data_IF_228873258604
#
_entry.id   IF_228873258604
#
_cell.length_a   1.000
_cell.length_b   1.000
_cell.length_c   1.000
_cell.angle_alpha   90.00
_cell.angle_beta   90.00
_cell.angle_gamma   90.00
#
_symmetry.space_group_name_H-M   'P 1'
#
loop_
_entity.id
_entity.type
_entity.pdbx_description
1 polymer ?
#
# COMPACT_ATOMS: atom_id res chain seq x y z
N UNK A 1 38.88 -37.44 3.77
CA UNK A 1 38.08 -37.26 2.48
C UNK A 1 38.38 -37.79 0.67
N UNK A 2 37.48 -38.53 0.51
CA UNK A 2 37.67 -38.56 -1.09
C UNK A 2 37.93 -37.51 -1.76
N UNK A 3 38.13 -38.05 -3.07
CA UNK A 3 38.23 -37.00 -4.36
C UNK A 3 37.12 -36.42 -4.96
N UNK A 4 36.07 -37.70 -4.58
CA UNK A 4 34.62 -37.60 -4.96
C UNK A 4 33.56 -36.83 -3.70
N UNK A 5 34.37 -36.62 -2.95
CA UNK A 5 33.85 -36.50 -1.35
C UNK A 5 33.39 -34.65 -1.94
N UNK A 6 34.74 -34.15 -1.79
CA UNK A 6 35.43 -33.03 -2.25
C UNK A 6 34.59 -32.30 -3.43
N UNK A 7 34.09 -33.54 -4.65
CA UNK A 7 33.28 -32.59 -5.72
C UNK A 7 32.04 -32.63 -5.47
N UNK A 8 31.88 -33.65 -4.45
CA UNK A 8 30.32 -33.71 -4.07
C UNK A 8 29.77 -32.22 -3.69
N UNK A 9 30.84 -31.83 -2.28
CA UNK A 9 30.89 -30.78 -1.34
C UNK A 9 30.67 -29.62 -2.40
N UNK A 10 31.47 -29.34 -3.38
CA UNK A 10 31.07 -28.17 -4.53
C UNK A 10 30.50 -27.93 -5.31
N UNK A 11 29.77 -28.97 -5.63
CA UNK A 11 28.42 -29.43 -6.74
C UNK A 11 27.18 -28.94 -5.75
N UNK A 12 26.99 -28.97 -4.48
CA UNK A 12 26.00 -29.01 -3.64
C UNK A 12 25.98 -27.59 -3.35
N UNK A 13 27.26 -27.35 -2.82
CA UNK A 13 27.47 -25.98 -2.27
C UNK A 13 27.23 -24.91 -3.48
N UNK A 14 27.68 -25.04 -4.62
CA UNK A 14 27.36 -24.15 -5.54
C UNK A 14 25.85 -24.04 -5.93
N UNK A 15 25.02 -25.01 -6.37
CA UNK A 15 23.72 -25.21 -6.21
C UNK A 15 23.19 -24.17 -5.64
N UNK A 16 23.33 -24.61 -3.80
CA UNK A 16 22.63 -24.04 -2.70
C UNK A 16 23.16 -22.04 -2.93
N UNK A 17 24.52 -22.29 -3.26
CA UNK A 17 24.81 -20.91 -3.19
C UNK A 17 24.19 -19.56 -4.48
N UNK A 18 24.25 -20.91 -5.21
CA UNK A 18 23.64 -19.89 -6.57
C UNK A 18 21.91 -19.46 -6.38
N UNK A 19 21.12 -20.38 -5.64
CA UNK A 19 19.48 -20.25 -5.23
C UNK A 19 19.30 -19.31 -4.46
N UNK A 20 20.76 -19.31 -3.33
CA UNK A 20 20.47 -18.08 -2.84
C UNK A 20 21.09 -16.63 -2.82
N UNK A 21 21.83 -16.40 -3.57
CA UNK A 21 21.93 -15.47 -4.38
C UNK A 21 20.98 -14.80 -5.75
N UNK A 22 20.05 -15.49 -6.35
CA UNK A 22 19.27 -15.58 -6.85
C UNK A 22 17.90 -14.81 -5.99
N UNK A 23 17.71 -15.79 -5.38
CA UNK A 23 16.34 -15.32 -3.82
C UNK A 23 17.06 -13.69 -3.22
N UNK A 24 18.17 -13.32 -3.75
CA UNK A 24 18.39 -12.29 -2.93
C UNK A 24 18.46 -10.77 -4.03
N UNK A 25 18.54 -11.03 -5.49
CA UNK A 25 18.70 -10.49 -6.29
C UNK A 25 17.22 -10.46 -6.78
N UNK A 26 16.34 -11.24 -6.76
CA UNK A 26 15.10 -11.39 -6.71
C UNK A 26 14.21 -9.75 -5.69
N UNK A 27 14.62 -10.18 -4.60
CA UNK A 27 14.29 -9.37 -3.34
C UNK A 27 14.78 -7.89 -3.63
N UNK A 28 15.63 -7.71 -4.28
CA UNK A 28 16.78 -6.33 -4.37
C UNK A 28 15.89 -5.43 -5.25
N UNK A 29 15.93 -6.68 -6.65
CA UNK A 29 15.69 -5.75 -7.92
C UNK A 29 14.10 -5.23 -8.03
N UNK A 30 13.05 -5.56 -7.50
CA UNK A 30 11.56 -5.26 -7.38
C UNK A 30 10.64 -4.62 -6.14
N UNK A 31 10.78 -3.83 -6.38
CA UNK A 31 9.78 -3.13 -5.09
C UNK A 31 8.47 -4.37 -4.75
N UNK A 32 7.80 -4.69 -5.57
CA UNK A 32 6.85 -5.55 -5.86
C UNK A 32 7.29 -7.02 -4.79
N UNK A 33 8.39 -7.74 -5.10
CA UNK A 33 9.27 -8.62 -4.63
C UNK A 33 9.89 -8.07 -3.56
N UNK A 34 9.85 -6.89 -2.70
CA UNK A 34 10.38 -6.86 -1.43
C UNK A 34 9.71 -8.00 -0.07
N UNK A 35 9.82 -9.06 -0.37
CA UNK A 35 9.29 -9.75 1.02
C UNK A 35 10.28 -10.34 1.33
N UNK A 36 10.19 -10.33 3.01
CA UNK A 36 11.13 -10.54 4.04
C UNK A 36 11.79 -11.90 3.46
N UNK A 37 10.93 -13.00 3.31
CA UNK A 37 10.94 -14.43 2.86
C UNK A 37 12.26 -14.35 1.99
N UNK A 38 12.27 -13.89 1.02
CA UNK A 38 12.88 -13.98 0.14
C UNK A 38 14.52 -13.14 0.37
N UNK A 39 14.29 -12.35 1.34
CA UNK A 39 15.50 -12.01 2.18
C UNK A 39 16.21 -13.28 3.07
N UNK A 40 15.70 -13.35 3.97
CA UNK A 40 16.08 -14.45 4.78
C UNK A 40 16.52 -15.52 4.40
N UNK A 41 15.79 -16.39 3.69
CA UNK A 41 16.04 -17.76 2.63
C UNK A 41 17.17 -17.26 1.89
N UNK A 42 17.53 -15.89 1.12
CA UNK A 42 18.74 -15.80 0.86
C UNK A 42 20.21 -15.75 1.54
N UNK A 43 19.92 -14.70 2.96
CA UNK A 43 20.75 -14.66 3.45
C UNK A 43 21.21 -15.95 4.57
N UNK A 44 20.23 -17.02 4.31
CA UNK A 44 20.42 -18.06 4.82
C UNK A 44 21.23 -19.54 3.72
N UNK A 45 20.71 -19.46 2.54
CA UNK A 45 21.36 -20.29 1.62
C UNK A 45 22.76 -19.77 0.98
N UNK A 46 22.72 -18.48 0.91
CA UNK A 46 24.19 -17.91 0.33
C UNK A 46 25.23 -18.35 0.74
N UNK A 47 25.77 -17.88 2.21
CA UNK A 47 26.72 -17.91 3.10
C UNK A 47 27.08 -19.46 3.33
N UNK A 48 26.08 -20.36 3.52
CA UNK A 48 26.07 -21.66 3.68
C UNK A 48 26.65 -22.57 2.26
N UNK A 49 26.04 -21.82 1.27
CA UNK A 49 26.71 -23.07 0.05
C UNK A 49 28.26 -22.28 0.15
N UNK A 50 28.35 -21.20 0.27
CA UNK A 50 29.39 -20.76 -0.52
C UNK A 50 31.09 -21.22 0.71
N UNK A 51 30.15 -21.49 2.14
CA UNK A 51 30.81 -22.18 3.07
C UNK A 51 31.36 -23.80 2.57
N UNK A 52 30.13 -24.58 2.00
CA UNK A 52 30.44 -25.57 1.36
C UNK A 52 31.37 -26.00 0.21
N UNK A 53 31.69 -24.83 -0.56
CA UNK A 53 32.44 -24.93 -1.57
C UNK A 53 33.89 -24.52 -1.22
N UNK A 54 33.78 -23.63 -0.09
CA UNK A 54 35.20 -23.53 -0.02
C UNK A 54 35.87 -24.64 1.23
N UNK A 55 35.25 -25.28 2.07
CA UNK A 55 35.43 -26.54 2.16
C UNK A 55 35.53 -27.72 1.34
N UNK A 56 35.06 -27.70 0.52
CA UNK A 56 35.49 -28.64 -0.76
C UNK A 56 36.74 -28.28 -2.06
N UNK A 57 37.03 -27.22 -1.82
CA UNK A 57 38.11 -26.50 -2.51
C UNK A 57 39.48 -26.48 -2.03
N UNK A 58 38.76 -25.41 -0.91
CA UNK A 58 40.53 -24.85 0.01
C UNK A 58 40.95 -25.91 0.72
N UNK A 59 40.51 -26.80 1.11
CA UNK A 59 41.38 -27.84 2.58
C UNK A 59 41.75 -28.88 1.91
N UNK A 60 41.66 -29.67 1.01
CA UNK A 60 42.62 -30.07 0.17
C UNK A 60 43.88 -29.26 -0.08
N UNK A 61 44.25 -28.65 -0.44
CA UNK A 61 45.03 -27.22 -1.66
C UNK A 61 46.01 -26.98 -0.21
N UNK A 62 45.13 -26.54 0.89
CA UNK A 62 46.32 -25.50 1.72
C UNK A 62 46.41 -26.49 3.19
N UNK A 63 47.52 -26.25 3.19
CA UNK A 63 47.85 -27.32 4.85
C UNK A 63 48.35 -26.37 5.56
N UNK A 64 48.33 -26.74 6.88
CA UNK A 64 49.39 -25.76 7.99
C UNK A 64 47.86 -24.66 8.54
N UNK A 65 48.31 -23.70 8.66
CA UNK A 65 47.39 -22.69 9.49
C UNK A 65 46.33 -21.74 8.69
N UNK A 66 46.79 -22.02 7.24
CA UNK A 66 45.86 -21.52 6.65
C UNK A 66 44.71 -22.36 6.54
N UNK A 67 44.79 -23.88 6.48
CA UNK A 67 43.56 -24.43 6.62
C UNK A 67 42.87 -24.59 7.76
N UNK A 68 43.46 -24.51 8.84
CA UNK A 68 42.71 -23.96 10.06
C UNK A 68 41.80 -22.29 10.06
N UNK A 69 42.28 -21.80 9.41
CA UNK A 69 41.45 -20.19 9.12
C UNK A 69 40.11 -20.18 8.45
N UNK A 70 40.21 -21.01 7.39
CA UNK A 70 39.39 -21.62 6.75
C UNK A 70 38.25 -22.15 6.97
N UNK A 71 38.87 -23.53 8.29
CA UNK A 71 37.81 -24.34 8.82
C UNK A 71 36.77 -23.25 10.04
N UNK A 72 37.52 -21.94 10.49
CA UNK A 72 37.30 -20.94 11.40
C UNK A 72 36.55 -19.94 10.78
N UNK A 73 36.46 -19.69 10.11
CA UNK A 73 36.02 -19.28 9.24
C UNK A 73 34.92 -19.70 8.67
N UNK A 74 34.55 -20.95 8.08
CA UNK A 74 33.27 -21.78 7.61
C UNK A 74 32.94 -22.15 9.07
N UNK A 75 32.99 -22.01 10.10
CA UNK A 75 32.41 -22.44 11.72
C UNK A 75 31.89 -21.32 11.49
N UNK A 76 32.29 -19.94 11.59
CA UNK A 76 31.48 -18.32 11.88
C UNK A 76 30.54 -18.33 10.90
N UNK A 77 30.58 -18.67 9.50
CA UNK A 77 29.64 -18.52 8.63
C UNK A 77 28.49 -19.31 8.73
N UNK A 78 28.59 -20.59 9.14
CA UNK A 78 27.90 -21.66 9.79
C UNK A 78 26.74 -21.07 11.02
N UNK A 79 27.35 -20.32 11.98
CA UNK A 79 27.12 -19.79 12.78
C UNK A 79 25.98 -18.69 12.81
N UNK A 80 27.11 -17.86 11.85
CA UNK A 80 25.97 -16.31 11.06
C UNK A 80 24.93 -16.77 10.31
N UNK A 81 24.20 -18.03 9.46
CA UNK A 81 23.28 -18.36 8.51
C UNK A 81 22.39 -18.87 9.84
N UNK A 82 22.34 -19.59 11.08
CA UNK A 82 21.38 -19.62 11.83
C UNK A 82 20.35 -19.01 12.36
N UNK A 83 20.62 -17.07 12.06
CA UNK A 83 19.98 -16.07 12.47
C UNK A 83 19.04 -15.77 11.49
N UNK A 84 19.12 -15.80 9.96
CA UNK A 84 18.24 -15.75 8.95
C UNK A 84 17.29 -17.08 8.97
N UNK A 85 17.59 -17.97 9.28
CA UNK A 85 17.07 -19.54 9.66
C UNK A 85 15.97 -19.50 10.07
N UNK A 86 16.66 -18.56 11.47
CA UNK A 86 15.02 -18.62 12.58
C UNK A 86 14.40 -17.73 12.21
N UNK A 87 14.80 -16.48 11.81
CA UNK A 87 14.03 -15.28 10.95
C UNK A 87 13.13 -15.72 9.80
N UNK A 88 14.03 -16.86 9.16
CA UNK A 88 13.20 -17.25 8.21
C UNK A 88 11.74 -17.98 8.80
N UNK A 89 12.12 -19.10 9.33
CA UNK A 89 11.11 -19.81 10.14
C UNK A 89 9.78 -18.82 11.12
N UNK A 90 10.34 -17.72 11.78
CA UNK A 90 9.47 -16.77 12.25
C UNK A 90 8.31 -16.16 11.17
N UNK A 91 8.76 -16.13 9.50
CA UNK A 91 8.22 -15.78 8.88
C UNK A 91 6.98 -16.93 8.43
N UNK A 92 7.50 -18.29 8.50
CA UNK A 92 6.59 -19.34 8.42
C UNK A 92 5.52 -19.81 9.49
N UNK A 93 6.48 -19.34 10.62
CA UNK A 93 5.40 -20.36 11.78
C UNK A 93 4.72 -18.83 12.50
N UNK A 94 5.34 -17.91 12.30
CA UNK A 94 4.19 -16.98 13.07
C UNK A 94 5.14 -16.37 14.57
N UNK A 95 4.89 -15.20 15.51
CA UNK A 95 5.54 -15.34 16.54
C UNK A 95 5.45 -16.65 18.03
N UNK A 96 4.65 -17.82 17.38
CA UNK A 96 4.63 -18.55 18.42
C UNK A 96 4.23 -18.24 19.97
N UNK A 97 3.99 -18.87 20.79
CA UNK A 97 2.86 -18.77 21.96
C UNK A 97 3.77 -18.18 23.03
N UNK A 98 2.97 -16.73 23.12
CA UNK A 98 3.81 -15.53 24.32
C UNK A 98 4.79 -14.94 23.40
N UNK A 99 5.03 -14.89 22.18
CA UNK A 99 6.63 -14.64 21.58
C UNK A 99 7.87 -15.38 21.80
N UNK A 100 7.09 -16.79 21.71
CA UNK A 100 8.57 -17.65 21.99
C UNK A 100 9.88 -17.89 20.61
N UNK A 101 9.41 -18.02 19.47
CA UNK A 101 10.08 -17.31 18.88
C UNK A 101 11.08 -16.20 18.50
N UNK A 102 11.15 -15.41 19.72
CA UNK A 102 11.10 -14.32 19.67
C UNK A 102 11.97 -14.77 20.89
N UNK A 103 12.00 -14.97 21.56
CA UNK A 103 12.67 -15.51 22.95
C UNK A 103 13.74 -16.65 22.16
N UNK A 104 13.31 -17.60 21.79
CA UNK A 104 14.75 -18.40 21.27
C UNK A 104 15.69 -17.93 20.06
N UNK A 105 15.58 -17.00 19.53
CA UNK A 105 16.47 -16.08 18.64
C UNK A 105 17.48 -15.73 19.76
N UNK A 106 16.63 -14.43 20.70
CA UNK A 106 17.59 -14.20 21.66
C UNK A 106 18.28 -15.15 22.21
N UNK A 107 18.16 -16.41 22.61
CA UNK A 107 18.70 -17.73 23.32
C UNK A 107 20.24 -17.80 22.49
N UNK A 108 19.54 -18.05 20.96
CA UNK A 108 20.75 -18.50 19.99
C UNK A 108 21.63 -17.39 20.22
N UNK A 109 21.29 -15.92 19.62
CA UNK A 109 21.92 -15.15 19.73
C UNK A 109 22.98 -14.96 20.87
N UNK A 110 22.71 -15.18 22.16
CA UNK A 110 23.43 -15.19 23.15
C UNK A 110 24.09 -16.31 23.43
N UNK A 111 23.81 -17.46 22.96
CA UNK A 111 24.34 -18.59 22.85
C UNK A 111 25.77 -18.37 21.77
N UNK A 112 25.49 -18.36 20.64
CA UNK A 112 26.33 -17.72 19.88
C UNK A 112 27.26 -16.95 19.73
N UNK A 113 27.07 -15.56 20.75
CA UNK A 113 28.30 -14.80 21.65
C UNK A 113 29.20 -15.75 22.42
N UNK A 114 28.41 -16.58 23.27
CA UNK A 114 28.87 -17.25 24.36
C UNK A 114 30.32 -18.27 23.53
N UNK A 115 29.84 -18.60 22.82
CA UNK A 115 30.48 -19.56 21.35
C UNK A 115 31.65 -19.09 20.61
N UNK A 116 31.72 -18.20 20.46
CA UNK A 116 32.06 -16.73 19.72
C UNK A 116 33.31 -16.64 21.14
N UNK A 117 33.07 -16.37 21.80
CA UNK A 117 34.02 -15.76 22.72
C UNK A 117 34.90 -16.90 23.75
N UNK A 118 34.20 -18.36 23.87
CA UNK A 118 34.85 -19.67 24.01
C UNK A 118 36.27 -19.92 23.24
N UNK A 119 35.72 -19.77 21.50
CA UNK A 119 36.31 -19.86 20.98
C UNK A 119 37.98 -19.55 20.67
N UNK A 120 37.69 -17.64 20.77
CA UNK A 120 38.90 -17.11 20.79
C UNK A 120 39.52 -17.26 22.20
N UNK A 121 38.87 -17.91 23.03
CA UNK A 121 39.65 -17.38 24.94
C UNK A 121 40.61 -19.14 24.80
N UNK A 122 40.08 -19.97 24.10
CA UNK A 122 39.97 -21.26 24.32
C UNK A 122 40.85 -22.12 23.09
N UNK A 123 41.85 -22.37 22.95
CA UNK A 123 42.56 -23.06 22.12
C UNK A 123 41.92 -24.31 21.56
N UNK A 124 40.98 -25.03 22.54
CA UNK A 124 40.37 -26.30 22.41
C UNK A 124 39.42 -26.58 21.58
N UNK A 125 40.06 -27.00 20.03
CA UNK A 125 39.88 -27.84 19.13
C UNK A 125 38.97 -28.44 19.00
N UNK A 126 37.92 -29.39 19.66
CA UNK A 126 37.52 -30.36 19.66
C UNK A 126 35.83 -30.27 20.42
N UNK A 127 35.69 -29.36 21.13
CA UNK A 127 34.15 -29.27 22.09
C UNK A 127 33.55 -28.44 21.30
N UNK A 128 33.98 -27.63 20.25
CA UNK A 128 32.58 -26.88 19.63
C UNK A 128 32.15 -27.44 18.45
N UNK A 129 32.07 -28.63 18.27
CA UNK A 129 31.25 -29.12 16.65
C UNK A 129 30.52 -28.73 15.93
N UNK A 130 29.66 -28.50 16.56
CA UNK A 130 28.04 -27.83 16.26
C UNK A 130 27.37 -26.83 16.99
N UNK A 131 27.17 -25.72 16.59
CA UNK A 131 26.13 -24.49 16.96
C UNK A 131 24.86 -25.18 16.21
N UNK A 132 24.61 -25.65 14.95
CA UNK A 132 23.87 -25.96 14.42
C UNK A 132 22.87 -27.16 15.30
N UNK A 133 23.41 -28.24 16.05
CA UNK A 133 23.21 -28.85 16.87
C UNK A 133 22.04 -28.34 17.73
N UNK A 134 22.05 -27.31 18.29
CA UNK A 134 20.91 -26.10 18.77
C UNK A 134 19.43 -26.00 18.38
N UNK A 135 20.03 -25.70 16.73
CA UNK A 135 19.09 -25.72 16.00
C UNK A 135 17.85 -26.57 15.78
N UNK A 136 18.55 -27.96 15.63
CA UNK A 136 18.27 -28.76 15.17
C UNK A 136 17.29 -29.40 16.69
N UNK A 137 18.05 -29.16 17.52
CA UNK A 137 17.19 -29.68 18.85
C UNK A 137 16.06 -28.07 19.22
N UNK A 138 16.36 -26.96 18.87
CA UNK A 138 15.37 -25.73 20.05
C UNK A 138 14.25 -25.54 18.65
N UNK A 139 14.84 -25.91 17.61
CA UNK A 139 13.28 -25.71 16.44
C UNK A 139 11.84 -26.40 17.03
N UNK A 140 12.01 -28.28 17.07
CA UNK A 140 11.37 -29.53 17.43
C UNK A 140 11.00 -29.38 18.42
N UNK A 141 11.66 -28.80 19.80
CA UNK A 141 11.31 -27.98 20.83
C UNK A 141 10.43 -27.07 21.32
N UNK A 142 10.41 -25.72 20.35
CA UNK A 142 9.47 -25.01 20.38
C UNK A 142 8.35 -25.38 19.85
N UNK A 143 8.18 -25.98 18.52
CA UNK A 143 6.66 -26.50 18.27
C UNK A 143 6.56 -27.39 18.97
N UNK A 144 6.88 -28.84 19.52
CA UNK A 144 6.33 -29.12 21.00
C UNK A 144 5.87 -28.33 22.04
N UNK A 145 6.57 -27.22 22.45
CA UNK A 145 5.81 -26.17 23.70
C UNK A 145 4.75 -25.51 23.30
N UNK A 146 4.67 -25.22 21.97
CA UNK A 146 3.66 -24.44 21.20
C UNK A 146 2.17 -25.16 21.24
N UNK A 147 2.81 -26.53 20.79
CA UNK A 147 1.44 -27.47 20.79
C UNK A 147 0.77 -27.86 21.77
N UNK A 148 1.90 -27.48 22.99
CA UNK A 148 1.30 -27.92 24.47
C UNK A 148 0.47 -26.59 24.91
N UNK A 149 0.91 -25.83 24.60
CA UNK A 149 0.40 -24.65 24.94
C UNK A 149 -1.13 -24.41 23.95
N UNK A 150 -1.45 -25.16 23.40
CA UNK A 150 -2.82 -24.90 22.43
C UNK A 150 -2.21 -23.82 21.02
N UNK A 151 -1.16 -23.32 20.84
CA UNK A 151 -1.36 -22.32 19.61
C UNK A 151 -1.49 -22.74 18.44
N UNK A 152 -1.74 -21.86 17.81
CA UNK A 152 -2.39 -22.12 16.31
C UNK A 152 -2.18 -21.62 15.59
N UNK A 153 -0.39 -22.07 14.91
CA UNK A 153 0.27 -21.36 14.10
C UNK A 153 -0.82 -20.62 13.05
N UNK A 154 -0.58 -19.63 12.32
CA UNK A 154 -1.23 -19.32 10.76
C UNK A 154 -1.57 -20.42 9.97
N UNK A 155 -2.46 -20.35 8.92
CA UNK A 155 -3.01 -21.40 7.70
C UNK A 155 -1.44 -21.32 7.08
N UNK A 156 -0.56 -22.07 6.71
CA UNK A 156 0.29 -21.46 5.21
C UNK A 156 0.04 -22.69 4.43
N UNK A 157 -0.01 -22.25 3.11
CA UNK A 157 0.07 -23.03 2.08
C UNK A 157 1.62 -23.46 1.95
N UNK A 158 1.39 -24.87 2.34
CA UNK A 158 3.03 -25.48 1.41
C UNK A 158 3.42 -26.06 3.11
N UNK A 159 2.85 -26.27 3.85
CA UNK A 159 3.43 -26.66 5.39
C UNK A 159 3.94 -27.83 5.49
N UNK A 160 3.36 -28.88 4.68
CA UNK A 160 3.90 -30.17 4.98
C UNK A 160 5.02 -30.75 4.03
N UNK A 161 5.06 -29.33 3.26
CA UNK A 161 6.79 -29.54 2.49
C UNK A 161 7.78 -29.33 2.92
N UNK A 162 7.68 -27.66 3.84
CA UNK A 162 8.87 -27.64 5.21
C UNK A 162 9.18 -28.59 5.87
N UNK A 163 7.75 -29.22 6.30
CA UNK A 163 8.02 -30.53 7.44
C UNK A 163 8.49 -31.75 6.73
N UNK A 164 8.38 -32.05 5.25
CA UNK A 164 9.14 -33.28 5.15
C UNK A 164 10.91 -32.78 4.69
N UNK A 165 10.90 -31.00 4.34
CA UNK A 165 12.07 -31.08 4.60
C UNK A 165 12.98 -31.13 5.96
N UNK A 166 12.40 -30.66 6.60
CA UNK A 166 13.10 -30.51 7.97
C UNK A 166 13.11 -31.90 8.60
N UNK A 167 12.26 -33.11 8.20
CA UNK A 167 12.88 -34.47 8.53
C UNK A 167 13.59 -34.88 7.85
N UNK A 168 13.36 -34.65 6.45
CA UNK A 168 14.74 -35.27 6.03
C UNK A 168 16.00 -34.60 6.14
N UNK A 169 16.58 -33.35 6.29
CA UNK A 169 17.43 -32.87 6.99
C UNK A 169 17.85 -33.43 8.41
N UNK A 170 17.05 -33.52 9.34
CA UNK A 170 17.27 -34.09 10.48
C UNK A 170 17.45 -35.39 10.99
N UNK A 171 17.02 -36.18 9.54
CA UNK A 171 17.53 -38.06 9.53
C UNK A 171 18.70 -37.73 9.21
N UNK A 172 19.22 -36.93 8.16
CA UNK A 172 20.36 -37.00 7.40
C UNK A 172 21.88 -36.16 8.20
N UNK A 173 21.14 -35.43 9.09
CA UNK A 173 22.32 -34.95 10.06
C UNK A 173 22.26 -36.08 11.39
N UNK A 174 21.16 -36.62 11.83
CA UNK A 174 21.10 -37.47 12.81
C UNK A 174 22.42 -38.91 12.38
N UNK A 175 22.12 -38.69 11.41
CA UNK A 175 22.82 -40.35 10.49
C UNK A 175 23.89 -39.75 10.84
N UNK A 176 24.87 -38.85 9.96
CA UNK A 176 26.20 -38.49 10.47
C UNK A 176 26.58 -38.36 11.75
N UNK A 177 26.31 -37.99 12.53
CA UNK A 177 26.43 -37.86 14.36
C UNK A 177 26.54 -39.55 14.19
N UNK A 178 25.70 -40.16 14.06
CA UNK A 178 25.90 -41.60 14.78
C UNK A 178 26.55 -42.58 14.00
N UNK A 179 26.98 -42.38 12.74
CA UNK A 179 27.82 -42.83 12.01
C UNK A 179 29.74 -42.04 12.41
N UNK A 180 29.63 -40.94 12.70
CA UNK A 180 30.98 -40.65 13.39
C UNK A 180 31.72 -40.91 14.72
N UNK A 181 30.15 -41.50 15.67
CA UNK A 181 30.51 -42.55 17.05
C UNK A 181 30.52 -43.73 16.64
N UNK A 182 30.45 -44.44 15.51
CA UNK A 182 30.78 -46.10 15.72
C UNK A 182 31.68 -46.38 15.15
N UNK A 183 31.94 -45.80 13.81
CA UNK A 183 33.66 -46.04 12.63
C UNK A 183 34.34 -44.96 12.64
N UNK A 184 35.42 -45.58 12.45
CA UNK A 184 36.96 -44.59 12.29
C UNK A 184 37.33 -44.75 10.89
N UNK A 185 36.07 -44.49 9.89
CA UNK A 185 36.66 -44.75 8.85
C UNK A 185 36.19 -43.32 8.14
N UNK A 186 36.15 -43.31 6.32
CA UNK A 186 35.91 -42.22 5.42
C UNK A 186 34.09 -42.66 5.38
N UNK A 187 33.43 -42.01 5.82
CA UNK A 187 32.04 -42.01 5.33
C UNK A 187 31.64 -40.73 4.46
N UNK A 188 30.62 -40.86 3.85
CA UNK A 188 30.48 -40.04 2.49
C UNK A 188 29.02 -39.10 3.67
N UNK A 189 29.22 -38.18 4.08
CA UNK A 189 28.21 -37.14 4.79
C UNK A 189 27.21 -36.84 4.29
N UNK A 190 25.91 -37.28 4.68
CA UNK A 190 24.43 -37.23 4.60
C UNK A 190 23.85 -35.76 4.53
N UNK A 191 24.62 -35.01 5.45
CA UNK A 191 24.09 -33.85 5.58
C UNK A 191 24.00 -32.44 4.89
N UNK A 192 24.99 -32.44 3.86
CA UNK A 192 24.67 -31.56 2.84
C UNK A 192 23.60 -31.94 2.15
N UNK A 193 22.82 -33.48 1.97
CA UNK A 193 21.95 -33.80 0.99
C UNK A 193 20.65 -33.07 1.05
N UNK A 194 20.34 -33.85 3.14
CA UNK A 194 19.29 -33.16 3.30
C UNK A 194 19.04 -31.84 3.42
N UNK A 195 20.34 -30.82 3.63
CA UNK A 195 20.50 -29.21 3.54
C UNK A 195 19.62 -29.17 2.34
N UNK A 196 20.30 -29.64 1.15
CA UNK A 196 20.25 -29.48 -0.22
C UNK A 196 18.39 -29.86 -0.65
N UNK A 197 17.82 -30.95 0.01
CA UNK A 197 16.27 -31.26 0.11
C UNK A 197 15.49 -30.28 0.89
N UNK A 198 16.15 -30.08 1.72
CA UNK A 198 15.25 -28.68 2.63
C UNK A 198 15.45 -27.29 1.89
N UNK A 199 16.24 -26.82 1.09
CA UNK A 199 16.64 -25.93 0.20
C UNK A 199 15.84 -25.79 -0.63
N UNK A 200 15.44 -26.88 -1.34
CA UNK A 200 14.33 -27.16 -2.69
C UNK A 200 13.06 -27.44 -2.07
N UNK A 201 12.61 -27.57 -0.48
CA UNK A 201 11.49 -27.19 -0.36
C UNK A 201 11.08 -25.94 -0.04
N UNK A 202 12.08 -25.60 0.97
CA UNK A 202 11.94 -23.90 0.97
C UNK A 202 11.60 -22.86 0.17
N UNK A 203 12.66 -23.24 -0.76
CA UNK A 203 12.53 -22.27 -2.48
C UNK A 203 11.09 -22.66 -3.56
N UNK A 204 10.73 -24.02 -3.44
CA UNK A 204 9.36 -24.38 -4.00
C UNK A 204 8.54 -23.76 -3.25
N UNK A 205 8.21 -23.35 -1.76
CA UNK A 205 7.31 -22.46 -1.05
C UNK A 205 7.24 -20.95 -1.32
N UNK A 206 9.00 -20.91 -0.96
CA UNK A 206 8.74 -19.62 -0.83
C UNK A 206 8.12 -19.07 -2.61
N UNK A 207 8.69 -19.68 -3.56
CA UNK A 207 8.26 -19.47 -4.78
C UNK A 207 6.81 -19.97 -5.42
N UNK A 208 5.97 -20.34 -4.74
CA UNK A 208 4.62 -20.64 -4.98
C UNK A 208 4.57 -19.36 -4.31
N UNK A 209 4.48 -18.90 -2.76
CA UNK A 209 3.81 -17.49 -2.01
C UNK A 209 4.23 -16.58 -2.89
N UNK A 210 4.91 -15.98 -3.62
CA UNK A 210 5.43 -15.04 -4.73
C UNK A 210 4.60 -14.84 -5.53
N UNK A 211 4.68 -16.10 -6.41
CA UNK A 211 3.81 -16.28 -7.41
C UNK A 211 2.25 -15.92 -7.48
N UNK A 212 1.54 -16.06 -6.10
CA UNK A 212 0.16 -16.29 -5.79
C UNK A 212 0.31 -14.60 -5.48
N UNK A 213 0.87 -14.06 -4.64
CA UNK A 213 0.81 -12.91 -3.96
C UNK A 213 1.19 -12.13 -5.51
N UNK A 214 1.66 -11.97 -6.23
CA UNK A 214 2.04 -11.14 -7.42
C UNK A 214 0.47 -11.30 -8.26
N UNK A 215 -0.15 -12.67 -8.21
CA UNK A 215 -1.04 -12.98 -9.24
C UNK A 215 -2.25 -12.26 -8.42
N UNK A 216 -2.52 -12.36 -7.03
CA UNK A 216 -3.46 -11.66 -6.36
C UNK A 216 -3.35 -9.92 -6.37
N UNK A 217 -2.16 -9.38 -6.74
CA UNK A 217 -1.68 -8.28 -6.51
C UNK A 217 -1.92 -7.70 -8.29
N UNK A 218 -1.56 -8.31 -9.17
CA UNK A 218 -2.13 -8.07 -10.86
C UNK A 218 -3.64 -8.22 -10.92
N UNK A 219 -4.67 -9.18 -9.95
CA UNK A 219 -5.70 -9.23 -10.24
C UNK A 219 -6.89 -7.95 -9.32
N UNK A 220 -6.02 -7.34 -8.18
CA UNK A 220 -6.18 -5.85 -7.89
C UNK A 220 -6.38 -5.18 -8.30
N UNK A 221 -5.24 -4.59 -9.09
CA UNK A 221 -5.21 -3.93 -9.78
C UNK A 221 -5.39 -3.28 -11.23
N UNK A 222 -5.91 -4.59 -11.60
CA UNK A 222 -7.10 -4.75 -12.72
C UNK A 222 -8.38 -4.44 -12.41
N UNK A 223 -8.99 -4.84 -11.40
CA UNK A 223 -10.28 -4.47 -10.49
C UNK A 223 -10.25 -2.73 -10.53
N UNK A 224 -8.89 -2.66 -9.87
CA UNK A 224 -9.11 -1.08 -9.46
C UNK A 224 -9.36 -0.04 -11.02
N UNK A 225 -8.24 -0.49 -11.63
CA UNK A 225 -8.32 -0.16 -13.27
C UNK A 225 -9.40 -0.09 -13.90
N UNK A 226 -10.44 -1.06 -13.93
CA UNK A 226 -11.70 -1.17 -14.33
C UNK A 226 -12.75 -0.50 -13.89
N UNK A 227 -12.68 -0.26 -12.45
CA UNK A 227 -13.31 0.60 -11.64
C UNK A 227 -13.14 1.92 -11.94
N UNK A 228 -11.67 2.53 -12.05
CA UNK A 228 -11.23 3.79 -12.57
C UNK A 228 -11.92 4.13 -14.10
N UNK A 229 -12.15 3.35 -14.73
CA UNK A 229 -13.21 3.82 -16.15
C UNK A 229 -14.48 3.66 -16.06
N UNK A 230 -14.86 3.13 -15.52
CA UNK A 230 -16.16 3.37 -14.69
C UNK A 230 -16.36 4.63 -14.34
N UNK A 231 -15.32 4.86 -13.62
CA UNK A 231 -15.94 6.10 -12.96
C UNK A 231 -15.61 7.22 -14.05
N UNK A 232 -14.68 7.57 -14.69
CA UNK A 232 -13.89 8.23 -15.44
C UNK A 232 -15.21 8.80 -16.45
N UNK A 233 -15.77 7.42 -16.90
CA UNK A 233 -17.43 7.01 -18.25
C UNK A 233 -18.15 8.08 -17.07
N UNK A 234 -18.74 8.35 -15.87
CA UNK A 234 -19.43 9.23 -14.75
C UNK A 234 -19.31 10.27 -15.04
N UNK A 235 -18.04 10.76 -14.97
CA UNK A 235 -17.77 12.18 -15.34
C UNK A 235 -18.26 12.59 -16.64
N UNK A 236 -18.74 14.25 -16.58
CA UNK A 236 -18.56 14.81 -18.06
C UNK A 236 -17.58 14.46 -19.00
N UNK A 237 -17.77 14.44 -19.85
CA UNK A 237 -16.67 14.20 -21.21
C UNK A 237 -16.29 15.70 -22.02
N UNK A 238 -17.32 16.42 -21.60
CA UNK A 238 -16.74 17.58 -21.89
C UNK A 238 -17.67 18.75 -21.17
N UNK A 239 -16.45 20.21 -20.72
CA UNK A 239 -17.80 21.26 -20.42
C UNK A 239 -19.19 21.70 -21.07
N UNK A 240 -19.77 21.78 -20.39
CA UNK A 240 -21.09 22.01 -21.16
C UNK A 240 -20.62 24.27 -21.97
N UNK A 241 -21.19 23.55 -23.08
CA UNK A 241 -20.91 25.21 -23.98
C UNK A 241 -22.14 26.18 -23.82
N UNK A 242 -22.01 27.37 -22.98
CA UNK A 242 -23.50 28.09 -22.78
C UNK A 242 -22.95 29.46 -23.45
N UNK A 243 -23.54 30.16 -23.44
CA UNK A 243 -23.20 31.46 -24.27
C UNK A 243 -23.15 32.50 -23.44
N UNK A 244 -23.97 32.43 -22.25
CA UNK A 244 -23.59 33.84 -20.94
C UNK A 244 -22.78 33.15 -19.95
N UNK A 245 -22.06 31.92 -20.19
CA UNK A 245 -20.72 31.67 -19.24
C UNK A 245 -20.01 30.61 -19.41
N UNK A 246 -18.55 30.96 -18.98
CA UNK A 246 -17.81 30.20 -19.12
C UNK A 246 -17.50 29.15 -18.29
N UNK A 247 -17.10 27.70 -17.96
CA UNK A 247 -17.32 26.85 -17.32
C UNK A 247 -15.91 26.12 -17.46
N UNK A 248 -15.18 25.85 -16.34
CA UNK A 248 -14.27 25.18 -16.04
C UNK A 248 -14.21 23.97 -15.19
N UNK A 249 -13.81 22.78 -14.80
CA UNK A 249 -13.69 21.95 -14.10
C UNK A 249 -12.33 21.24 -13.92
N UNK A 250 -12.21 21.08 -12.66
CA UNK A 250 -10.86 19.84 -12.41
C UNK A 250 -11.53 19.13 -11.53
N UNK A 251 -10.89 18.34 -11.62
CA UNK A 251 -10.63 16.36 -10.57
C UNK A 251 -9.23 16.02 -10.64
N UNK A 252 -8.83 15.97 -9.75
CA UNK A 252 -7.80 15.28 -9.06
C UNK A 252 -8.09 14.46 -8.23
N UNK A 253 -8.28 12.85 -8.36
CA UNK A 253 -8.31 11.89 -7.47
C UNK A 253 -7.20 11.51 -6.39
N UNK A 254 -6.80 11.50 -5.22
CA UNK A 254 -5.82 11.08 -4.67
C UNK A 254 -5.37 9.39 -4.40
N UNK A 255 -6.13 8.74 -4.96
CA UNK A 255 -6.45 7.52 -5.49
C UNK A 255 -6.67 6.93 -6.55
N UNK A 256 -6.63 5.73 -6.78
CA UNK A 256 -6.55 5.25 -8.25
C UNK A 256 -8.68 5.05 -8.42
N UNK A 257 -9.16 5.55 -7.39
CA UNK A 257 -10.69 5.76 -7.69
C UNK A 257 -10.99 6.94 -6.55
N UNK A 258 -12.28 8.02 -6.36
CA UNK A 258 -12.49 8.81 -5.49
C UNK A 258 -13.93 9.17 -5.37
N UNK A 259 -14.29 9.41 -3.65
CA UNK A 259 -15.54 9.80 -3.63
C UNK A 259 -16.12 11.05 -4.46
N UNK A 260 -15.74 12.10 -5.14
CA UNK A 260 -15.81 13.16 -5.41
C UNK A 260 -16.83 12.35 -6.74
N UNK A 261 -17.47 13.74 -7.06
CA UNK A 261 -18.12 13.62 -8.25
C UNK A 261 -18.92 14.84 -8.56
N UNK A 262 -18.49 15.21 -10.09
CA UNK A 262 -19.65 16.89 -10.19
C UNK A 262 -19.83 16.25 -11.80
N UNK A 263 -21.22 17.21 -12.01
CA UNK A 263 -21.71 17.16 -13.32
C UNK A 263 -22.88 18.18 -14.07
N UNK A 264 -22.84 18.33 -14.68
CA UNK A 264 -24.08 19.02 -15.24
C UNK A 264 -25.98 18.86 -15.85
N UNK A 265 -26.11 18.31 -14.69
CA UNK A 265 -27.67 17.32 -15.10
C UNK A 265 -28.45 18.48 -15.77
N UNK A 266 -28.72 19.40 -16.13
CA UNK A 266 -29.25 20.81 -16.47
C UNK A 266 -28.79 21.34 -17.63
N UNK A 267 -28.10 21.73 -18.86
CA UNK A 267 -27.91 22.40 -19.58
C UNK A 267 -28.87 22.59 -21.03
N UNK A 268 -29.14 24.15 -20.80
CA UNK A 268 -29.92 24.83 -21.21
C UNK A 268 -29.56 26.49 -22.22
N UNK A 269 -29.99 26.62 -23.14
CA UNK A 269 -29.51 28.04 -23.34
C UNK A 269 -29.30 29.18 -22.76
N UNK A 270 -30.51 29.07 -21.38
CA UNK A 270 -30.60 30.18 -20.49
C UNK A 270 -30.28 29.51 -19.25
N UNK A 271 -30.54 28.29 -18.97
CA UNK A 271 -30.07 27.30 -17.44
C UNK A 271 -29.41 26.87 -17.42
N UNK A 272 -28.27 26.37 -16.30
CA UNK A 272 -27.28 25.80 -16.18
C UNK A 272 -27.17 24.89 -14.60
N UNK A 273 -27.94 23.79 -14.89
CA UNK A 273 -27.59 22.84 -13.69
C UNK A 273 -26.23 22.34 -12.95
N UNK A 274 -25.68 22.58 -12.07
CA UNK A 274 -24.17 21.87 -11.41
C UNK A 274 -24.36 21.36 -10.29
N UNK A 275 -23.78 20.00 -10.35
CA UNK A 275 -23.96 19.32 -9.11
C UNK A 275 -22.27 19.23 -9.14
N UNK A 276 -21.68 19.08 -7.37
CA UNK A 276 -20.32 18.87 -6.68
C UNK A 276 -20.89 17.69 -5.64
N UNK A 277 -20.38 16.71 -5.51
CA UNK A 277 -20.67 15.84 -4.38
C UNK A 277 -19.46 14.68 -3.81
N UNK A 278 -19.07 14.59 -2.88
CA UNK A 278 -18.06 14.19 -2.14
C UNK A 278 -18.41 12.96 -1.19
N UNK A 279 -18.38 11.81 -1.30
CA UNK A 279 -18.76 10.71 -0.52
C UNK A 279 -17.94 10.31 0.42
N UNK A 280 -18.16 10.10 1.75
CA UNK A 280 -17.15 9.65 2.41
C UNK A 280 -16.60 8.32 2.49
N UNK A 281 -15.33 8.95 2.63
CA UNK A 281 -14.44 6.97 2.26
C UNK A 281 -13.93 7.42 0.60
N UNK A 282 -12.91 6.53 0.52
CA UNK A 282 -12.40 6.05 -0.70
C UNK A 282 -12.81 4.80 -1.18
N UNK A 283 -12.05 4.98 -2.68
CA UNK A 283 -12.19 3.40 -3.13
C UNK A 283 -13.39 3.38 -4.44
N UNK A 284 -13.49 1.75 -4.31
CA UNK A 284 -14.51 1.29 -5.28
C UNK A 284 -16.42 1.37 -4.46
N UNK A 285 -16.05 1.45 -3.12
CA UNK A 285 -17.22 1.83 -2.24
C UNK A 285 -18.10 3.07 -2.65
N UNK A 286 -17.06 3.75 -2.42
CA UNK A 286 -17.69 5.59 -2.80
C UNK A 286 -17.58 5.85 -4.25
N UNK A 287 -16.90 5.31 -5.37
CA UNK A 287 -17.43 5.54 -6.77
C UNK A 287 -18.91 5.19 -7.12
N UNK A 288 -19.38 3.96 -6.34
CA UNK A 288 -20.40 2.99 -6.80
C UNK A 288 -21.60 4.11 -6.10
N UNK A 289 -21.34 4.99 -4.74
CA UNK A 289 -22.28 5.63 -4.58
C UNK A 289 -22.59 7.12 -5.11
N UNK A 290 -21.34 7.55 -5.54
CA UNK A 290 -21.07 8.55 -6.39
C UNK A 290 -22.10 8.44 -7.67
N UNK A 291 -21.75 7.62 -8.37
CA UNK A 291 -22.67 6.80 -9.44
C UNK A 291 -24.53 6.76 -8.88
N UNK A 292 -24.89 6.46 -7.85
CA UNK A 292 -25.89 7.00 -7.71
C UNK A 292 -26.40 8.07 -7.27
N UNK A 293 -25.75 8.96 -6.79
CA UNK A 293 -25.87 10.56 -6.81
C UNK A 293 -25.79 10.53 -8.34
N UNK A 294 -25.27 10.76 -9.38
CA UNK A 294 -25.38 10.75 -10.70
C UNK A 294 -26.68 10.49 -11.44
N UNK A 295 -27.27 9.72 -11.02
CA UNK A 295 -28.32 8.73 -11.58
C UNK A 295 -29.88 9.57 -11.05
N UNK A 296 -29.57 9.89 -9.31
CA UNK A 296 -30.79 10.46 -8.81
C UNK A 296 -30.49 12.27 -9.06
N UNK A 297 -29.91 12.79 -9.14
CA UNK A 297 -29.06 14.31 -9.34
C UNK A 297 -29.92 14.39 -10.82
N UNK A 298 -29.77 13.83 -12.05
CA UNK A 298 -30.05 13.94 -13.29
C UNK A 298 -31.86 13.38 -13.50
N UNK A 299 -32.04 12.65 -13.05
CA UNK A 299 -33.50 12.32 -12.74
C UNK A 299 -34.19 13.53 -12.58
N UNK A 300 -34.02 13.84 -11.34
CA UNK A 300 -34.29 15.31 -10.84
C UNK A 300 -34.65 16.39 -11.43
N UNK A 301 -33.06 16.58 -11.61
CA UNK A 301 -33.02 17.82 -12.70
C UNK A 301 -33.96 17.85 -14.13
N UNK A 302 -34.08 16.50 -14.91
CA UNK A 302 -34.86 16.62 -15.56
C UNK A 302 -36.54 16.88 -15.75
N UNK A 303 -36.99 16.17 -14.39
CA UNK A 303 -38.19 16.36 -14.27
C UNK A 303 -38.66 17.97 -13.75
N UNK A 304 -37.14 19.12 -13.65
CA UNK A 304 -37.42 20.25 -13.39
C UNK A 304 -37.79 20.66 -12.05
N UNK A 305 -37.49 19.76 -11.43
CA UNK A 305 -37.21 19.93 -9.41
C UNK A 305 -36.19 21.40 -8.99
N UNK A 306 -36.82 21.98 -7.97
CA UNK A 306 -35.64 22.78 -7.71
C UNK A 306 -34.52 22.03 -7.24
N UNK A 307 -33.46 22.87 -6.46
CA UNK A 307 -32.44 22.45 -5.77
C UNK A 307 -32.37 21.76 -4.86
N UNK A 308 -33.57 22.46 -3.55
CA UNK A 308 -33.78 21.82 -2.22
C UNK A 308 -34.41 20.35 -2.88
N UNK A 309 -35.39 20.18 -3.50
CA UNK A 309 -36.31 18.99 -4.08
C UNK A 309 -35.20 18.02 -4.42
N UNK A 310 -34.32 18.44 -5.66
CA UNK A 310 -33.03 17.16 -5.70
C UNK A 310 -32.30 17.15 -4.38
N UNK A 311 -31.51 17.90 -3.69
CA UNK A 311 -31.16 17.29 -2.73
C UNK A 311 -31.95 16.62 -1.86
N UNK A 312 -33.06 16.83 -1.48
CA UNK A 312 -33.71 16.28 -0.62
C UNK A 312 -34.43 14.65 -1.10
N UNK A 313 -34.75 14.48 -2.49
CA UNK A 313 -34.42 13.10 -3.19
C UNK A 313 -33.37 12.42 -2.71
N UNK A 314 -32.22 12.89 -3.18
CA UNK A 314 -30.27 12.46 -2.75
C UNK A 314 -30.53 12.05 -1.90
N UNK A 315 -30.96 12.77 -0.39
CA UNK A 315 -30.84 12.44 0.94
C UNK A 315 -31.93 11.19 1.11
N UNK A 316 -32.97 11.29 0.66
CA UNK A 316 -33.87 9.69 0.77
C UNK A 316 -33.29 8.51 -0.10
N UNK A 317 -32.81 8.97 -0.76
CA UNK A 317 -32.22 7.99 -1.49
C UNK A 317 -31.26 6.77 -1.38
N UNK A 318 -30.30 7.63 -0.24
CA UNK A 318 -28.74 7.57 0.45
C UNK A 318 -29.20 6.93 1.35
N UNK A 319 -30.07 7.37 2.38
CA UNK A 319 -30.38 6.60 3.66
C UNK A 319 -31.12 4.97 3.45
N UNK A 320 -32.13 5.25 2.04
CA UNK A 320 -32.59 4.16 1.47
C UNK A 320 -31.66 2.85 1.51
N UNK A 321 -30.90 3.08 0.45
CA UNK A 321 -30.04 2.51 -0.49
C UNK A 321 -28.88 1.88 -0.04
N UNK A 322 -28.20 2.90 0.52
CA UNK A 322 -26.91 3.15 0.93
C UNK A 322 -27.04 3.36 2.25
N UNK A 323 -27.38 2.35 3.04
CA UNK A 323 -27.80 3.01 4.70
C UNK A 323 -26.26 2.94 5.62
N UNK A 324 -25.65 3.92 6.24
CA UNK A 324 -24.63 4.21 7.02
C UNK A 324 -23.63 4.69 5.91
N UNK A 325 -23.69 5.02 4.46
CA UNK A 325 -23.15 5.76 4.11
C UNK A 325 -23.27 7.46 3.96
N UNK A 326 -22.26 8.49 3.99
CA UNK A 326 -22.81 9.67 4.16
C UNK A 326 -22.07 10.41 2.77
N UNK A 327 -22.58 11.78 2.63
CA UNK A 327 -21.91 12.10 1.47
C UNK A 327 -22.26 13.92 1.85
N UNK A 328 -21.77 14.57 1.30
CA UNK A 328 -21.62 16.14 1.02
C UNK A 328 -22.16 16.19 -0.33
N UNK A 329 -23.31 17.28 -0.80
CA UNK A 329 -23.11 17.57 -2.06
C UNK A 329 -23.69 18.82 -1.96
N UNK A 330 -23.68 19.85 -3.12
CA UNK A 330 -24.55 21.34 -3.24
C UNK A 330 -24.94 20.80 -4.73
N UNK A 331 -26.38 21.57 -4.63
CA UNK A 331 -26.90 21.91 -5.86
C UNK A 331 -26.51 23.38 -6.79
N UNK A 332 -26.18 23.90 -7.32
CA UNK A 332 -26.61 25.16 -8.04
C UNK A 332 -27.22 25.15 -9.30
N UNK A 333 -28.30 25.92 -9.48
CA UNK A 333 -29.04 26.17 -10.96
C UNK A 333 -28.76 27.87 -11.37
N UNK A 334 -28.11 28.08 -12.34
CA UNK A 334 -28.35 29.02 -12.56
C UNK A 334 -28.98 29.76 -13.71
N UNK A 335 -29.71 30.78 -13.95
CA UNK A 335 -30.95 30.91 -14.90
C UNK A 335 -30.36 32.57 -15.16
N UNK A 336 -30.09 32.84 -16.56
CA UNK A 336 -29.98 34.03 -17.16
C UNK A 336 -31.05 35.39 -16.89
N UNK A 337 -32.31 34.47 -17.28
CA UNK A 337 -33.64 35.29 -16.54
C UNK A 337 -33.45 35.84 -15.52
N UNK A 338 -33.16 36.87 -14.79
CA UNK A 338 -33.14 37.83 -14.20
C UNK A 338 -31.86 37.88 -13.27
N UNK A 339 -30.57 37.17 -13.85
CA UNK A 339 -29.46 37.27 -13.46
C UNK A 339 -29.20 36.51 -11.71
N UNK A 340 -30.08 35.31 -12.20
CA UNK A 340 -30.48 34.49 -10.40
C UNK A 340 -29.55 33.13 -10.73
N UNK A 341 -29.18 33.04 -9.30
CA UNK A 341 -28.87 31.33 -8.98
C UNK A 341 -29.83 31.14 -7.78
N UNK A 342 -30.33 30.00 -7.83
CA UNK A 342 -30.75 29.51 -7.00
C UNK A 342 -29.61 28.01 -6.79
N UNK A 343 -29.58 28.10 -5.10
CA UNK A 343 -28.54 26.63 -4.88
C UNK A 343 -28.93 26.37 -3.59
N UNK A 344 -29.03 25.15 -3.11
CA UNK A 344 -28.44 23.95 -1.96
C UNK A 344 -27.70 23.34 -1.80
N UNK A 345 -27.20 23.71 -0.22
CA UNK A 345 -25.72 22.91 -0.05
C UNK A 345 -26.41 21.82 1.42
N UNK A 346 -25.68 20.18 1.48
CA UNK A 346 -25.74 19.33 2.26
C UNK A 346 -24.52 18.93 2.96
N UNK A 347 -23.67 20.00 3.96
CA UNK A 347 -23.03 19.23 4.25
C UNK A 347 -21.47 19.79 3.56
N UNK A 348 -21.67 20.40 2.26
CA UNK A 348 -20.62 20.59 0.90
C UNK A 348 -20.34 22.24 1.63
N UNK A 349 -18.57 22.34 1.53
CA UNK A 349 -18.15 23.26 1.88
C UNK A 349 -18.95 24.64 0.90
N UNK A 350 -18.91 25.90 2.03
CA UNK A 350 -19.76 26.89 1.23
C UNK A 350 -19.29 27.35 -0.41
N UNK A 351 -19.93 27.35 -1.37
CA UNK A 351 -19.62 27.56 -3.06
C UNK A 351 -18.87 28.98 -2.74
N UNK A 352 -17.61 29.87 -3.03
CA UNK A 352 -17.32 30.93 -3.32
C UNK A 352 -17.76 31.94 -4.00
N UNK A 353 -17.96 33.34 -3.91
CA UNK A 353 -18.65 33.70 -4.75
C UNK A 353 -17.69 35.28 -5.00
N UNK A 354 -16.49 35.46 -6.38
CA UNK A 354 -16.12 36.65 -6.19
C UNK A 354 -16.74 37.67 -6.84
N UNK A 355 -17.18 38.85 -5.91
CA UNK A 355 -17.88 39.94 -6.77
C UNK A 355 -16.36 40.86 -7.39
N UNK A 356 -16.36 40.91 -8.65
CA UNK A 356 -15.23 41.13 -9.45
C UNK A 356 -15.06 43.23 -8.59
N UNK A 357 -16.49 43.51 -8.78
CA UNK A 357 -16.96 45.01 -8.92
C UNK A 357 -16.28 45.68 -7.44
N UNK A 358 -16.84 44.89 -6.47
CA UNK A 358 -16.33 45.17 -5.19
C UNK A 358 -14.94 44.39 -4.44
N UNK A 359 -14.28 43.41 -5.67
CA UNK A 359 -13.12 42.55 -4.99
C UNK A 359 -13.04 42.07 -4.15
N UNK A 360 -14.30 41.32 -3.64
CA UNK A 360 -14.73 40.91 -2.33
C UNK A 360 -14.88 39.39 -3.08
N UNK A 361 -14.66 38.54 -2.32
CA UNK A 361 -15.11 36.80 -1.90
C UNK A 361 -16.44 36.84 -0.73
N UNK A 362 -16.96 36.41 -1.28
CA UNK A 362 -18.52 35.63 -0.27
C UNK A 362 -18.56 34.58 -0.51
N UNK A 363 -18.61 33.46 0.42
CA UNK A 363 -19.07 32.51 0.69
C UNK A 363 -20.55 32.68 0.85
N UNK A 364 -21.24 31.62 0.42
CA UNK A 364 -22.80 31.25 -0.31
C UNK A 364 -23.04 30.45 1.02
N UNK A 365 -23.50 30.51 2.56
CA UNK A 365 -23.65 30.04 3.47
C UNK A 365 -25.32 29.58 3.38
N UNK A 366 -25.23 27.81 3.08
CA UNK A 366 -26.46 26.80 3.12
C UNK A 366 -26.22 25.92 4.20
N UNK A 367 -27.41 26.23 4.87
CA UNK A 367 -27.19 25.27 6.04
C UNK A 367 -28.46 23.86 6.17
N UNK A 368 -27.21 22.39 5.34
CA UNK A 368 -27.72 22.03 5.80
C UNK A 368 -27.37 20.70 6.35
N UNK A 369 -27.64 19.59 6.42
CA UNK A 369 -27.36 18.37 7.42
C UNK A 369 -26.96 17.60 6.18
N UNK A 370 -25.44 16.44 6.21
CA UNK A 370 -24.88 15.68 5.36
C UNK A 370 -26.18 14.79 4.91
N UNK A 371 -25.80 14.19 3.31
CA UNK A 371 -26.92 13.38 3.05
C UNK A 371 -26.22 11.92 4.28
N UNK A 372 -27.48 11.30 3.90
CA UNK A 372 -27.64 10.13 4.82
C UNK A 372 -27.99 9.67 6.05
N UNK A 373 -27.56 11.13 6.88
CA UNK A 373 -27.57 11.29 8.25
C UNK A 373 -29.07 11.09 8.68
N UNK A 374 -29.94 11.88 8.05
CA UNK A 374 -31.65 11.78 8.56
C UNK A 374 -32.12 12.00 7.05
N UNK A 375 -32.98 10.68 6.89
CA UNK A 375 -33.95 10.57 5.78
C UNK A 375 -34.88 11.94 5.44
N UNK A 376 -35.20 12.43 6.43
CA UNK A 376 -36.81 13.08 6.50
C UNK A 376 -35.54 15.09 6.88
N UNK A 377 -34.58 15.28 6.42
CA UNK A 377 -34.01 15.99 6.26
C UNK A 377 -34.03 17.32 5.53
N UNK A 378 -34.81 18.63 6.23
CA UNK A 378 -35.67 19.21 5.08
C UNK A 378 -33.87 20.35 4.11
N UNK A 379 -34.04 20.54 3.19
CA UNK A 379 -33.36 21.39 2.62
C UNK A 379 -33.99 22.55 2.24
N UNK A 380 -33.55 24.20 1.83
CA UNK A 380 -34.38 25.17 1.46
C UNK A 380 -33.31 25.20 0.42
N UNK A 381 -33.91 26.02 -0.78
CA UNK A 381 -33.25 26.70 -2.13
C UNK A 381 -33.41 28.16 -1.28
N UNK A 382 -32.25 28.65 -1.38
CA UNK A 382 -31.26 30.34 -1.24
C UNK A 382 -31.04 30.58 -3.04
N UNK A 383 -31.31 32.02 -2.99
CA UNK A 383 -31.19 32.20 -3.92
C UNK A 383 -30.03 33.69 -3.65
N UNK A 384 -28.88 33.69 -4.84
CA UNK A 384 -28.17 34.71 -5.26
C UNK A 384 -28.36 35.52 -6.39
N UNK A 385 -28.09 37.00 -6.74
CA UNK A 385 -27.93 37.53 -7.63
C UNK A 385 -26.37 37.68 -8.00
N UNK A 386 -25.86 37.64 -9.51
CA UNK A 386 -24.50 37.64 -9.88
C UNK A 386 -24.54 38.79 -10.85
N UNK A 387 -23.30 39.39 -11.21
CA UNK A 387 -23.08 40.50 -12.16
C UNK A 387 -22.04 39.92 -13.18
N UNK A 388 -21.74 40.68 -14.31
CA UNK A 388 -21.30 40.67 -15.21
C UNK A 388 -19.70 40.57 -14.64
N UNK A 389 -18.80 39.69 -15.01
CA UNK A 389 -17.33 39.44 -14.32
C UNK A 389 -17.09 39.16 -13.28
N UNK A 390 -18.33 38.43 -12.23
CA UNK A 390 -18.67 37.53 -11.20
C UNK A 390 -17.75 36.33 -11.68
N UNK A 391 -17.47 35.73 -10.86
CA UNK A 391 -16.92 34.25 -10.59
C UNK A 391 -17.49 33.63 -9.18
N UNK A 392 -18.10 32.51 -9.94
CA UNK A 392 -18.14 31.12 -8.81
C UNK A 392 -17.36 30.21 -8.73
N UNK A 393 -17.02 29.43 -7.36
CA UNK A 393 -16.85 28.71 -7.32
C UNK A 393 -17.11 27.54 -6.32
N UNK A 394 -17.45 26.52 -6.73
CA UNK A 394 -17.98 25.31 -5.99
C UNK A 394 -16.97 24.53 -6.12
N UNK A 395 -16.79 23.88 -5.02
CA UNK A 395 -15.29 22.75 -4.73
C UNK A 395 -15.66 21.62 -3.36
N UNK A 396 -14.94 20.68 -3.20
CA UNK A 396 -14.47 19.72 -2.32
C UNK A 396 -13.71 20.46 -1.17
N UNK A 397 -13.83 19.51 0.71
CA UNK A 397 -13.32 20.25 0.98
C UNK A 397 -11.57 19.88 0.73
N UNK A 398 -10.91 18.63 0.17
CA UNK A 398 -9.47 18.82 -0.39
C UNK A 398 -9.30 20.12 -0.96
N UNK A 399 -9.86 20.82 -1.53
CA UNK A 399 -9.42 21.89 -2.25
C UNK A 399 -8.76 22.88 -1.27
N UNK A 400 -9.66 23.07 -0.08
CA UNK A 400 -9.39 24.13 0.94
C UNK A 400 -8.59 23.53 2.25
N UNK A 401 -8.51 22.39 2.56
CA UNK A 401 -7.99 21.53 3.64
C UNK A 401 -6.51 21.27 3.49
N UNK A 402 -6.27 21.33 1.79
CA UNK A 402 -5.01 21.35 1.44
C UNK A 402 -3.77 21.80 2.68
N UNK A 403 -2.79 20.60 3.14
CA UNK A 403 -1.95 21.02 4.32
C UNK A 403 -0.83 21.36 3.93
N UNK A 404 0.14 22.67 3.99
CA UNK A 404 1.64 22.70 4.00
C UNK A 404 2.20 21.78 5.23
N UNK A 405 3.94 21.64 5.28
CA UNK A 405 4.48 21.37 5.57
C UNK A 405 4.48 21.51 7.11
N UNK A 406 3.74 22.82 7.47
CA UNK A 406 3.30 23.39 8.61
C UNK A 406 2.17 23.37 9.24
N UNK A 407 1.43 22.58 8.66
CA UNK A 407 0.01 22.66 8.59
C UNK A 407 -0.57 24.02 8.75
N UNK A 408 -0.58 24.96 7.53
CA UNK A 408 -1.38 25.99 7.26
C UNK A 408 -2.08 25.02 6.24
N UNK A 409 -3.65 25.10 6.07
CA UNK A 409 -4.59 25.03 5.14
C UNK A 409 -4.81 25.99 3.95
N UNK A 410 -4.60 25.75 2.70
CA UNK A 410 -4.64 26.03 1.21
C UNK A 410 -5.63 27.39 1.35
N UNK A 411 -6.74 26.82 1.85
CA UNK A 411 -8.40 27.75 2.00
C UNK A 411 -8.46 29.09 2.60
N UNK A 412 -7.38 29.09 3.82
CA UNK A 412 -7.07 30.01 4.61
C UNK A 412 -6.28 31.05 3.85
N UNK A 413 -4.82 30.34 3.42
CA UNK A 413 -3.61 30.78 3.83
C UNK A 413 -3.28 31.63 2.27
N UNK A 414 -4.20 30.85 1.26
CA UNK A 414 -3.50 31.13 0.03
C UNK A 414 -4.87 31.51 -0.95
N UNK A 415 -6.02 30.81 -1.13
CA UNK A 415 -7.21 31.13 -1.85
C UNK A 415 -8.09 32.90 -1.68
N UNK A 416 -8.34 33.36 -0.60
CA UNK A 416 -8.77 34.61 -1.10
C UNK A 416 -7.41 35.61 -1.99
N UNK A 417 -6.56 35.61 -1.40
CA UNK A 417 -5.26 36.23 -2.03
C UNK A 417 -4.96 35.76 -3.64
N UNK A 418 -5.13 34.36 -3.91
CA UNK A 418 -5.38 33.89 -5.32
C UNK A 418 -6.67 34.49 -6.28
N UNK A 419 -7.74 34.74 -5.57
CA UNK A 419 -8.87 35.26 -6.49
C UNK A 419 -8.14 36.58 -6.86
N UNK A 420 -7.81 37.45 -5.69
CA UNK A 420 -7.32 38.87 -5.94
C UNK A 420 -6.26 38.84 -7.11
N UNK A 421 -5.11 38.04 -7.44
CA UNK A 421 -3.78 37.99 -8.28
C UNK A 421 -4.26 37.74 -9.36
N UNK A 422 -5.35 36.96 -9.86
CA UNK A 422 -5.62 35.98 -10.90
C UNK A 422 -6.99 36.11 -11.60
N UNK A 423 -7.45 37.36 -10.93
CA UNK A 423 -8.85 37.96 -11.41
C UNK A 423 -9.21 38.26 -12.92
N UNK A 424 -7.97 38.30 -13.42
CA UNK A 424 -8.06 38.45 -15.05
C UNK A 424 -8.07 36.89 -16.06
N UNK A 425 -7.46 36.22 -15.26
CA UNK A 425 -7.20 35.04 -16.03
C UNK A 425 -8.76 34.32 -16.19
N UNK A 426 -8.75 33.60 -17.36
CA UNK A 426 -9.89 33.06 -17.90
C UNK A 426 -10.65 31.76 -17.62
N UNK A 427 -11.58 31.26 -17.01
CA UNK A 427 -12.09 30.20 -16.00
C UNK A 427 -10.99 29.20 -16.10
N UNK A 428 -10.91 28.64 -17.95
CA UNK A 428 -9.61 27.62 -17.99
C UNK A 428 -8.68 27.65 -17.19
N UNK A 429 -7.79 28.82 -17.83
CA UNK A 429 -6.40 29.35 -17.07
C UNK A 429 -6.64 29.57 -15.42
N UNK A 430 -7.70 29.95 -14.63
CA UNK A 430 -8.12 29.80 -13.48
C UNK A 430 -7.55 28.60 -12.99
N UNK A 431 -8.56 27.49 -13.58
CA UNK A 431 -8.89 26.45 -12.88
C UNK A 431 -7.55 25.61 -12.97
N UNK A 432 -6.37 25.83 -14.29
CA UNK A 432 -5.08 25.39 -14.14
C UNK A 432 -4.11 25.73 -13.12
N UNK A 433 -4.40 26.93 -13.05
CA UNK A 433 -3.50 27.68 -12.17
C UNK A 433 -4.21 27.24 -10.23
N UNK A 434 -5.35 26.76 -10.56
CA UNK A 434 -5.90 27.01 -8.76
C UNK A 434 -5.00 25.33 -8.39
N UNK A 435 -5.04 24.71 -9.39
CA UNK A 435 -4.87 22.93 -9.39
C UNK A 435 -3.55 22.75 -9.07
N UNK A 436 -2.79 23.74 -10.20
CA UNK A 436 -1.44 23.99 -9.67
C UNK A 436 -0.34 24.34 -8.67
N UNK A 437 -1.63 25.47 -7.98
CA UNK A 437 -0.89 26.26 -6.77
C UNK A 437 -1.67 25.52 -5.35
N UNK A 438 -2.44 24.67 -4.98
CA UNK A 438 -2.89 23.82 -4.29
C UNK A 438 -1.82 22.20 -4.33
N UNK A 439 -2.04 22.14 -5.24
CA UNK A 439 -0.87 20.66 -5.40
C UNK A 439 0.61 21.29 -5.50
N UNK A 440 1.32 22.52 -5.56
CA UNK A 440 2.49 22.81 -5.06
C UNK A 440 2.55 23.01 -3.58
N UNK A 441 1.41 23.57 -3.26
CA UNK A 441 1.24 23.62 -1.68
C UNK A 441 1.41 22.63 -0.47
N UNK A 442 1.14 21.46 -1.36
CA UNK A 442 1.11 20.28 -0.60
C UNK A 442 2.13 19.27 -0.59
N UNK A 443 3.16 19.78 -1.53
CA UNK A 443 4.06 19.14 -1.47
C UNK A 443 5.36 19.29 -0.92
N UNK A 444 5.37 20.82 -0.15
CA UNK A 444 6.33 21.22 0.67
C UNK A 444 6.91 19.95 1.77
N UNK A 445 8.34 19.56 1.92
CA UNK A 445 9.31 18.96 2.89
C UNK A 445 8.35 17.56 2.79
N UNK A 446 8.88 16.12 2.10
CA UNK A 446 8.93 14.84 2.26
C UNK A 446 7.52 14.21 2.79
N UNK A 447 5.95 14.68 2.77
CA UNK A 447 5.07 14.07 2.53
C UNK A 447 4.92 13.54 1.99
N UNK A 448 4.18 12.29 1.51
CA UNK A 448 3.27 12.38 -0.01
C UNK A 448 2.45 12.82 -0.23
N UNK A 449 2.25 13.83 -1.13
CA UNK A 449 1.40 14.01 -2.16
C UNK A 449 -0.11 14.48 -1.50
N UNK A 450 -1.05 14.84 -2.01
CA UNK A 450 -2.60 15.14 -1.46
C UNK A 450 -2.98 14.33 -0.57
N UNK A 451 -3.40 14.77 0.01
CA UNK A 451 -4.40 14.46 1.09
C UNK A 451 -5.61 13.55 1.46
N UNK A 452 -6.37 14.29 -0.01
CA UNK A 452 -7.75 14.22 -0.12
C UNK A 452 -7.94 14.37 -1.97
N UNK A 453 -9.00 14.18 -2.69
CA UNK A 453 -9.66 14.44 -3.74
C UNK A 453 -10.03 15.57 -3.71
N UNK A 454 -9.38 16.34 -4.37
CA UNK A 454 -9.71 18.06 -5.32
C UNK A 454 -10.72 17.68 -6.36
N UNK A 455 -12.13 18.27 -5.84
CA UNK A 455 -12.60 18.82 -6.95
C UNK A 455 -12.96 19.75 -7.04
N UNK A 456 -13.03 20.72 -8.17
CA UNK A 456 -13.50 21.98 -8.37
C UNK A 456 -14.09 22.74 -9.55
N UNK A 457 -15.51 23.52 -9.66
CA UNK A 457 -16.30 23.96 -10.85
C UNK A 457 -15.80 25.18 -10.19
N UNK A 458 -15.71 26.32 -11.89
CA UNK A 458 -15.45 27.22 -12.02
C UNK A 458 -16.55 28.00 -13.10
N UNK A 459 -17.13 28.89 -12.90
CA UNK A 459 -18.14 29.80 -13.70
C UNK A 459 -17.78 31.23 -13.73
N UNK A 460 -17.66 31.45 -14.72
CA UNK A 460 -17.40 33.11 -15.05
C UNK A 460 -18.74 33.36 -15.56
N UNK A 461 -19.07 34.70 -15.04
CA UNK A 461 -20.20 34.99 -15.37
C UNK A 461 -20.02 36.26 -16.99
N UNK A 462 -19.43 36.17 -17.86
CA UNK A 462 -19.71 36.75 -19.05
C UNK A 462 -20.77 37.15 -19.77
N UNK A 463 -21.23 38.09 -20.07
CA UNK A 463 -21.91 38.35 -20.48
C UNK A 463 -21.73 39.03 -22.00
N UNK A 464 -21.70 38.23 -23.07
CA UNK A 464 -21.60 39.30 -24.57
C UNK A 464 -22.92 39.49 -24.78
N UNK A 465 -22.92 40.93 -24.85
CA UNK A 465 -24.29 41.59 -25.44
C UNK A 465 -24.29 40.72 -27.11
#
# INVERSE_FOLDING_TARGET
MSSYDNLLLVMTGSSIFTVGVLALCAHFSSAVMRERILLWFGLFAAPYGLALVCRGILIPQWGGSAEQIIVDLGRVTYLATSIPALLLFQEFYGQGWRLSSKWLLWIYAVALLGVFFLTIRYEHRRTIQSPGFALVILVPLELLIDRLAGYRPPPIKGRPVIFSGLLVFFLTFSYDRFSTLRVSGEHLSAEPFGFLFLMACLGYVVSKRVATNEAEWISLTGEMRAARKIQAAILPASMPTVSSWSVAARYSPMSGVAGDFYGFPRVLPNSLGIILADVMGHGVAAALIASMVKVAVFNGAERGQSPAKIVQELNRTLCKEASGQLASAVYVELNREGDLARYTAAGQPPPLLWRRAEQRLDPLDSAGLLLGVRREEPYDDNTLHFAKGDRLLIYSDGLTEAENGKGESFGDAVLPSFFVLKQNLSAEAFAEELLRSVLAWSVEDSRPGQADDITFVIVDFNFFI
#
